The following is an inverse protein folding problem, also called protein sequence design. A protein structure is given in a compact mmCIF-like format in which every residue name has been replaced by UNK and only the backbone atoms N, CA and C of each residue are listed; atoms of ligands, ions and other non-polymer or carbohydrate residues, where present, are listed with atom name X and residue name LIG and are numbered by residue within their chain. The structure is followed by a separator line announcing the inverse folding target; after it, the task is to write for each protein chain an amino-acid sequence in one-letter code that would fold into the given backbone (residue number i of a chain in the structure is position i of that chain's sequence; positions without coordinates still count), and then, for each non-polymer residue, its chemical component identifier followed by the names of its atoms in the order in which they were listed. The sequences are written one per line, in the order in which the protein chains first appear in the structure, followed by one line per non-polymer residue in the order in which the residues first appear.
data_IF_828838462108
#
_entry.id   IF_828838462108
#
_cell.length_a   1.000
_cell.length_b   1.000
_cell.length_c   1.000
_cell.angle_alpha   90.00
_cell.angle_beta   90.00
_cell.angle_gamma   90.00
#
_symmetry.space_group_name_H-M   'P 1'
#
loop_
_entity.id
_entity.type
_entity.pdbx_description
1 polymer ?
#
# COMPACT_ATOMS: atom_id res chain seq x y z
N UNK A 1 -43.39 0.12 -74.49
CA UNK A 1 -43.47 -0.17 -73.27
C UNK A 1 -41.60 -0.79 -72.59
N UNK A 2 -40.99 -0.33 -71.81
CA UNK A 2 -40.00 -0.20 -71.61
C UNK A 2 -40.20 -0.55 -69.92
N UNK A 3 -39.25 -1.62 -69.62
CA UNK A 3 -39.41 -2.10 -68.42
C UNK A 3 -38.04 -2.17 -67.65
N UNK A 4 -37.41 -1.03 -67.68
CA UNK A 4 -36.05 -1.17 -67.08
C UNK A 4 -35.82 -0.06 -65.29
N UNK A 5 -36.89 0.30 -65.14
CA UNK A 5 -36.45 1.30 -64.21
C UNK A 5 -36.77 0.70 -62.51
N UNK A 6 -37.11 -0.57 -62.10
CA UNK A 6 -37.25 -1.13 -60.92
C UNK A 6 -36.16 -1.69 -60.09
N UNK A 7 -34.84 -1.86 -60.51
CA UNK A 7 -34.04 -2.33 -59.53
C UNK A 7 -33.49 -1.34 -58.74
N UNK A 8 -32.96 -0.26 -59.35
CA UNK A 8 -32.36 0.88 -58.30
C UNK A 8 -32.99 1.26 -57.14
N UNK A 9 -34.65 0.88 -56.96
CA UNK A 9 -35.40 2.29 -56.03
C UNK A 9 -35.21 0.80 -54.75
N UNK A 10 -35.63 -0.58 -54.84
CA UNK A 10 -35.01 -1.54 -54.44
C UNK A 10 -33.48 -1.44 -53.38
N UNK A 11 -32.87 -1.51 -54.20
CA UNK A 11 -31.52 -0.92 -53.72
C UNK A 11 -31.12 -0.11 -52.48
N UNK A 12 -31.76 1.33 -52.91
CA UNK A 12 -31.99 1.98 -52.14
C UNK A 12 -32.44 2.39 -50.65
N UNK A 13 -33.76 1.20 -50.71
CA UNK A 13 -34.57 1.42 -49.31
C UNK A 13 -33.88 0.34 -49.02
N UNK A 14 -33.09 -0.98 -49.20
CA UNK A 14 -32.61 -1.87 -47.78
C UNK A 14 -31.16 -0.96 -47.64
N UNK A 15 -30.56 0.06 -48.37
CA UNK A 15 -29.48 0.31 -47.62
C UNK A 15 -29.61 1.47 -46.41
N UNK A 16 -31.09 2.47 -46.44
CA UNK A 16 -31.64 3.19 -45.73
C UNK A 16 -31.73 2.05 -44.40
N UNK A 17 -32.55 1.09 -44.72
CA UNK A 17 -32.71 0.02 -43.62
C UNK A 17 -31.85 -0.47 -42.25
N UNK A 18 -30.64 -0.91 -43.62
CA UNK A 18 -29.43 -0.99 -42.19
C UNK A 18 -28.66 -0.37 -42.38
N UNK A 19 -28.67 0.70 -42.87
CA UNK A 19 -27.72 2.71 -41.95
C UNK A 19 -28.81 2.57 -40.92
N UNK A 20 -30.18 2.39 -40.96
CA UNK A 20 -31.00 2.96 -39.69
C UNK A 20 -31.26 2.03 -38.97
N UNK A 21 -30.26 0.30 -38.97
CA UNK A 21 -30.58 -0.43 -38.30
C UNK A 21 -29.07 -0.19 -36.93
N UNK A 22 -28.26 -0.20 -37.71
CA UNK A 22 -26.62 -0.23 -37.28
C UNK A 22 -26.71 1.15 -36.51
N UNK A 23 -27.78 2.25 -37.00
CA UNK A 23 -27.90 3.51 -36.14
C UNK A 23 -28.24 3.77 -34.74
N UNK A 24 -29.53 2.50 -34.94
CA UNK A 24 -30.49 2.01 -33.53
C UNK A 24 -29.38 1.43 -32.78
N UNK A 25 -28.68 0.27 -32.91
CA UNK A 25 -28.03 -0.83 -32.73
C UNK A 25 -26.48 0.70 -31.89
N UNK A 26 -26.37 1.01 -32.60
CA UNK A 26 -25.13 2.38 -31.96
C UNK A 26 -25.28 2.79 -31.05
N UNK A 27 -26.39 3.70 -31.24
CA UNK A 27 -27.30 4.47 -30.13
C UNK A 27 -27.82 3.59 -28.62
N UNK A 28 -28.07 2.79 -28.58
CA UNK A 28 -28.68 1.84 -27.89
C UNK A 28 -27.27 1.03 -27.20
N UNK A 29 -26.25 1.02 -28.11
CA UNK A 29 -24.76 0.86 -26.95
C UNK A 29 -24.22 1.36 -26.74
N UNK A 30 -24.47 3.12 -27.19
CA UNK A 30 -23.76 4.17 -26.88
C UNK A 30 -24.96 4.60 -24.98
N UNK A 31 -26.21 4.28 -25.09
CA UNK A 31 -26.89 4.56 -24.14
C UNK A 31 -26.69 3.07 -22.96
N UNK A 32 -26.57 2.37 -22.93
CA UNK A 32 -25.81 1.26 -22.48
C UNK A 32 -24.94 1.33 -21.88
N UNK A 33 -24.03 2.03 -22.60
CA UNK A 33 -22.70 2.04 -22.26
C UNK A 33 -22.52 3.38 -21.55
N UNK A 34 -23.40 4.43 -21.44
CA UNK A 34 -23.83 5.83 -20.28
C UNK A 34 -24.20 5.03 -19.26
N UNK A 35 -25.39 4.37 -19.12
CA UNK A 35 -26.13 3.73 -17.97
C UNK A 35 -24.91 3.22 -17.11
N UNK A 36 -24.21 1.78 -17.90
CA UNK A 36 -22.83 1.52 -16.90
C UNK A 36 -21.82 2.24 -16.39
N UNK A 37 -21.49 3.11 -17.27
CA UNK A 37 -20.62 4.13 -16.49
C UNK A 37 -21.26 4.63 -15.29
N UNK A 38 -22.42 5.17 -15.37
CA UNK A 38 -22.97 6.01 -14.26
C UNK A 38 -23.70 5.16 -13.30
N UNK A 39 -23.69 4.06 -13.14
CA UNK A 39 -23.98 2.91 -12.39
C UNK A 39 -22.52 2.42 -11.78
N UNK A 40 -21.66 2.35 -12.51
CA UNK A 40 -20.19 2.12 -12.00
C UNK A 40 -19.22 3.06 -11.21
N UNK A 41 -19.41 4.33 -11.69
CA UNK A 41 -19.65 6.34 -10.72
C UNK A 41 -20.06 6.09 -9.41
N UNK A 42 -21.22 5.55 -9.96
CA UNK A 42 -22.22 5.63 -8.08
C UNK A 42 -21.63 4.58 -7.13
N UNK A 43 -21.36 3.07 -8.24
CA UNK A 43 -20.80 2.24 -7.06
C UNK A 43 -19.63 2.18 -6.87
N UNK A 44 -18.77 3.02 -7.39
CA UNK A 44 -17.17 3.72 -6.80
C UNK A 44 -17.61 5.25 -6.34
N UNK A 45 -18.19 5.69 -6.14
CA UNK A 45 -18.94 6.85 -4.78
C UNK A 45 -19.28 6.17 -3.62
N UNK A 46 -20.13 5.03 -4.34
CA UNK A 46 -20.81 4.24 -2.32
C UNK A 46 -19.35 3.39 -2.19
N UNK A 47 -18.43 3.17 -2.98
CA UNK A 47 -17.00 2.50 -2.32
C UNK A 47 -15.81 2.83 -2.06
N UNK A 48 -16.23 4.20 -1.41
CA UNK A 48 -15.76 5.34 -1.52
C UNK A 48 -14.24 5.17 0.01
N UNK A 49 -14.14 3.68 0.24
CA UNK A 49 -13.20 2.89 1.28
C UNK A 49 -11.74 3.02 0.66
N UNK A 50 -11.61 3.44 -0.33
CA UNK A 50 -10.07 3.53 -1.06
C UNK A 50 -9.46 5.12 -1.16
N UNK A 51 -10.18 5.96 -1.32
CA UNK A 51 -9.80 7.43 -0.44
C UNK A 51 -9.14 7.35 0.82
N UNK A 52 -7.93 7.76 1.02
CA UNK A 52 -7.73 8.56 2.41
C UNK A 52 -8.64 9.13 2.87
N UNK A 53 -8.94 9.23 4.41
CA UNK A 53 -10.06 10.62 4.65
C UNK A 53 -8.91 11.61 5.02
N UNK A 54 -9.63 12.81 4.75
CA UNK A 54 -8.74 14.16 5.22
C UNK A 54 -7.99 13.94 6.72
N UNK A 55 -6.77 14.47 6.31
CA UNK A 55 -6.46 14.51 7.72
C UNK A 55 -6.48 15.82 8.47
N UNK A 56 -6.46 15.86 10.10
CA UNK A 56 -6.45 17.38 10.66
C UNK A 56 -4.94 17.07 11.35
N UNK A 57 -4.72 18.27 11.72
CA UNK A 57 -3.66 18.34 12.65
C UNK A 57 -3.84 17.95 14.05
N UNK A 58 -3.03 16.80 14.79
CA UNK A 58 -2.63 16.44 15.61
C UNK A 58 -1.59 16.87 17.17
N UNK A 59 -1.90 17.31 17.81
CA UNK A 59 -0.90 17.93 18.58
C UNK A 59 -0.17 16.71 19.07
N UNK A 60 -0.51 15.27 19.28
CA UNK A 60 0.55 14.09 19.54
C UNK A 60 0.90 13.37 18.33
N UNK A 61 -0.10 13.61 17.36
CA UNK A 61 0.19 12.58 16.14
C UNK A 61 0.70 12.89 15.00
N UNK A 62 0.94 14.01 15.37
CA UNK A 62 1.03 15.09 14.03
C UNK A 62 0.12 15.27 13.19
N UNK A 63 -0.67 14.64 13.12
CA UNK A 63 -1.99 14.46 12.03
C UNK A 63 -2.71 13.29 12.34
N UNK A 64 -4.05 13.12 12.60
CA UNK A 64 -5.34 12.29 12.38
C UNK A 64 -6.25 12.47 11.61
N UNK A 65 -7.12 11.11 11.34
CA UNK A 65 -8.11 11.38 9.99
C UNK A 65 -9.10 11.85 10.45
N UNK A 66 -9.86 12.49 10.23
CA UNK A 66 -11.78 13.27 10.12
C UNK A 66 -12.64 12.22 10.01
N UNK A 67 -12.82 12.28 11.51
CA UNK A 67 -14.34 11.49 11.84
C UNK A 67 -15.20 11.11 10.63
N UNK A 68 -15.92 10.11 10.58
CA UNK A 68 -17.35 10.01 9.51
C UNK A 68 -16.77 10.40 8.41
N UNK A 69 -16.07 10.10 7.86
CA UNK A 69 -15.67 10.72 6.52
C UNK A 69 -16.03 9.14 5.51
N UNK A 70 -16.02 9.04 4.32
CA UNK A 70 -16.37 7.92 3.63
C UNK A 70 -15.61 6.62 4.08
N UNK A 71 -16.08 5.45 4.13
CA UNK A 71 -14.86 4.47 4.60
C UNK A 71 -14.21 4.99 5.79
N UNK A 72 -14.64 5.49 6.86
CA UNK A 72 -13.66 5.25 8.23
C UNK A 72 -14.66 5.84 9.25
N UNK A 73 -14.95 4.83 10.23
CA UNK A 73 -15.77 5.01 12.03
C UNK A 73 -15.94 6.76 12.51
N UNK A 74 -16.45 6.52 13.35
CA UNK A 74 -16.64 7.89 14.26
C UNK A 74 -15.77 8.24 15.09
N UNK A 75 -14.22 7.34 15.34
CA UNK A 75 -12.82 7.65 15.71
C UNK A 75 -12.08 7.72 14.16
N UNK A 76 -12.24 7.99 13.05
CA UNK A 76 -11.74 8.33 11.60
C UNK A 76 -10.76 7.05 11.66
N UNK A 77 -10.77 6.35 11.74
CA UNK A 77 -10.13 4.71 11.47
C UNK A 77 -11.17 3.80 10.19
N UNK A 78 -10.68 3.11 9.67
CA UNK A 78 -10.75 2.40 8.26
C UNK A 78 -11.74 1.52 9.08
N UNK A 79 -12.90 0.88 9.00
CA UNK A 79 -14.25 0.37 10.08
C UNK A 79 -14.99 0.94 9.60
N UNK A 80 -16.34 0.02 9.14
CA UNK A 80 -17.36 0.30 9.28
C UNK A 80 -18.31 1.01 10.14
N UNK A 81 -18.12 0.49 11.66
CA UNK A 81 -18.52 0.70 12.74
C UNK A 81 -17.40 1.04 13.86
N UNK A 82 -17.56 1.77 14.71
CA UNK A 82 -17.15 1.67 16.57
C UNK A 82 -17.79 -0.11 17.01
N UNK A 83 -17.08 -0.49 17.25
CA UNK A 83 -17.85 -2.15 17.55
C UNK A 83 -18.04 -1.68 19.29
N UNK A 84 -18.65 -1.71 20.33
CA UNK A 84 -18.69 -1.90 21.82
C UNK A 84 -17.68 -2.77 22.31
N UNK A 85 -17.05 -3.97 21.72
CA UNK A 85 -16.01 -4.95 22.29
C UNK A 85 -15.53 -5.50 20.99
N UNK A 86 -13.79 -5.42 21.09
CA UNK A 86 -13.16 -6.50 20.07
C UNK A 86 -12.27 -7.32 20.76
N UNK A 87 -12.32 -8.50 20.09
CA UNK A 87 -10.99 -9.28 20.41
C UNK A 87 -9.50 -9.24 20.33
N UNK A 88 -9.45 -7.91 19.16
CA UNK A 88 -7.91 -8.13 18.61
C UNK A 88 -7.99 -6.52 18.02
N UNK A 89 -7.28 -5.87 18.47
CA UNK A 89 -7.01 -4.21 18.09
C UNK A 89 -5.68 -4.41 17.12
N UNK A 90 -5.97 -3.60 15.76
CA UNK A 90 -4.09 -3.73 15.16
C UNK A 90 -4.10 -2.43 14.93
N UNK A 91 -2.48 -2.07 15.28
CA UNK A 91 -1.87 -1.19 15.04
C UNK A 91 -1.13 -0.45 13.83
N UNK A 92 -0.72 0.37 12.77
CA UNK A 92 0.32 0.72 11.81
C UNK A 92 -0.07 1.31 10.93
N UNK A 93 0.89 1.55 9.88
CA UNK A 93 0.78 2.66 9.24
C UNK A 93 -0.48 2.33 7.59
N UNK A 94 0.34 2.82 7.03
CA UNK A 94 -0.36 2.68 5.54
C UNK A 94 -0.62 0.76 5.21
N UNK A 95 0.45 -0.16 5.64
CA UNK A 95 0.17 -1.52 5.03
C UNK A 95 -0.63 -1.96 6.07
N UNK A 96 -1.31 -1.52 7.43
CA UNK A 96 -2.32 -2.10 8.51
C UNK A 96 -3.80 -1.47 8.02
N UNK A 97 -3.41 -0.20 7.39
CA UNK A 97 -4.73 0.61 7.03
C UNK A 97 -5.55 -0.34 5.21
N UNK A 98 -4.34 -0.94 5.24
CA UNK A 98 -4.79 -1.76 3.81
C UNK A 98 -4.72 -0.76 2.36
N UNK A 99 -3.86 0.19 2.25
CA UNK A 99 -3.62 0.83 0.71
C UNK A 99 -3.77 -0.24 -0.33
N UNK A 100 -4.50 0.33 -1.18
CA UNK A 100 -4.16 -0.47 -3.16
C UNK A 100 -5.18 -1.75 -2.92
N UNK A 101 -6.02 -1.88 -1.86
CA UNK A 101 -7.44 -2.93 -1.53
C UNK A 101 -8.38 -2.33 -1.13
N UNK A 102 -9.55 -3.12 -0.78
CA UNK A 102 -10.73 -2.73 -0.48
C UNK A 102 -10.36 -2.95 1.24
N UNK A 103 -11.19 -2.07 1.71
CA UNK A 103 -11.40 -2.37 3.37
C UNK A 103 -11.20 -3.94 3.74
N UNK A 104 -12.41 -4.94 2.98
CA UNK A 104 -12.49 -6.02 2.97
C UNK A 104 -11.36 -7.32 3.29
N UNK A 105 -10.30 -6.77 2.02
CA UNK A 105 -9.16 -6.98 1.74
C UNK A 105 -7.92 -6.53 2.52
N UNK A 106 -8.24 -5.73 3.49
CA UNK A 106 -6.81 -5.52 4.04
C UNK A 106 -6.49 -6.47 5.24
N UNK A 107 -5.20 -6.84 5.29
CA UNK A 107 -4.84 -7.90 6.47
C UNK A 107 -5.76 -8.09 7.91
N UNK A 108 -6.15 -6.79 8.62
CA UNK A 108 -6.55 -6.97 9.97
C UNK A 108 -8.20 -7.68 9.41
N UNK A 109 -8.89 -7.21 8.44
CA UNK A 109 -10.45 -7.60 7.80
C UNK A 109 -10.08 -9.23 7.19
N UNK A 110 -9.01 -9.41 6.79
CA UNK A 110 -8.90 -10.83 6.52
C UNK A 110 -8.65 -11.77 7.59
N UNK A 111 -7.94 -10.97 8.98
CA UNK A 111 -7.49 -11.65 9.93
C UNK A 111 -8.55 -11.97 10.62
N UNK A 112 -9.58 -10.93 10.78
CA UNK A 112 -11.12 -11.39 11.22
C UNK A 112 -11.75 -12.68 10.61
N UNK A 113 -11.54 -12.50 9.37
CA UNK A 113 -12.51 -13.65 8.35
C UNK A 113 -11.72 -14.88 8.86
N UNK A 114 -10.06 -15.13 9.20
CA UNK A 114 -9.49 -16.33 9.22
C UNK A 114 -9.42 -16.66 10.15
N UNK A 115 -9.82 -15.54 11.85
CA UNK A 115 -9.82 -16.46 13.13
C UNK A 115 -10.98 -16.65 13.77
N UNK A 116 -12.16 -15.96 13.42
CA UNK A 116 -13.28 -15.81 13.28
C UNK A 116 -13.71 -15.03 14.78
N UNK A 117 -12.64 -14.06 15.13
CA UNK A 117 -12.55 -12.98 16.09
C UNK A 117 -12.99 -12.18 15.49
N UNK A 118 -13.49 -11.03 16.09
CA UNK A 118 -14.11 -9.45 16.40
C UNK A 118 -12.36 -8.18 16.26
N UNK A 119 -11.67 -8.12 15.01
CA UNK A 119 -11.04 -7.13 14.71
C UNK A 119 -11.41 -5.64 14.76
N UNK A 120 -10.59 -4.87 15.08
CA UNK A 120 -10.94 -3.24 15.05
C UNK A 120 -9.19 -2.87 14.47
N UNK A 121 -9.28 -2.26 13.21
CA UNK A 121 -8.60 -1.83 12.44
C UNK A 121 -8.35 -0.01 12.87
N UNK A 122 -6.90 0.12 13.56
CA UNK A 122 -6.13 0.91 13.41
C UNK A 122 -4.93 1.96 13.22
N UNK A 123 -5.13 1.37 11.87
CA UNK A 123 -3.88 1.58 10.87
C UNK A 123 -4.16 2.50 10.45
N UNK A 124 -3.56 4.00 10.34
CA UNK A 124 -3.20 4.81 9.24
C UNK A 124 -2.14 5.31 8.72
N UNK A 125 -2.53 5.67 7.50
CA UNK A 125 -1.32 6.01 6.69
C UNK A 125 -0.35 6.82 7.06
N UNK A 126 1.16 6.92 6.60
CA UNK A 126 2.11 8.17 7.52
C UNK A 126 2.34 7.83 9.05
N UNK A 127 1.27 7.14 10.19
CA UNK A 127 2.02 6.71 10.87
C UNK A 127 3.34 6.02 11.44
N UNK A 128 4.22 6.17 12.42
CA UNK A 128 5.08 4.88 12.40
C UNK A 128 5.21 4.62 13.94
N UNK A 129 6.41 4.30 14.36
CA UNK A 129 5.72 3.17 16.04
C UNK A 129 5.69 4.33 17.08
N UNK A 130 5.67 5.38 16.78
CA UNK A 130 5.68 6.21 17.88
C UNK A 130 3.78 6.79 18.10
N UNK A 131 3.38 7.20 17.41
CA UNK A 131 1.82 7.39 16.77
C UNK A 131 1.41 5.64 17.08
N UNK A 132 2.23 4.78 16.64
CA UNK A 132 1.44 3.33 17.56
C UNK A 132 1.29 2.99 18.89
N UNK A 133 2.72 3.99 19.85
CA UNK A 133 2.84 3.88 20.94
C UNK A 133 1.26 4.38 22.16
N UNK A 134 1.12 5.82 21.38
CA UNK A 134 0.44 6.56 21.44
C UNK A 134 -0.87 6.67 21.51
N UNK A 135 -1.26 4.99 20.18
CA UNK A 135 -2.45 5.57 20.25
C UNK A 135 -2.94 3.98 21.34
N UNK A 136 -1.62 3.20 22.03
CA UNK A 136 -2.51 2.17 22.83
C UNK A 136 -3.27 2.32 24.05
N UNK A 137 -3.34 3.57 24.78
CA UNK A 137 -4.49 3.82 25.49
C UNK A 137 -6.02 3.47 24.70
N UNK A 138 -6.32 4.22 23.73
CA UNK A 138 -7.53 4.03 22.81
C UNK A 138 -7.48 2.73 22.51
N UNK A 139 -6.39 1.96 22.02
CA UNK A 139 -6.43 0.58 21.79
C UNK A 139 -7.20 -0.42 22.94
N UNK A 140 -6.76 0.18 24.37
CA UNK A 140 -7.22 -0.41 25.20
C UNK A 140 -8.53 -0.13 25.64
N UNK A 141 -9.34 1.00 25.41
CA UNK A 141 -10.70 1.37 25.38
C UNK A 141 -11.64 0.11 25.09
N UNK A 142 -11.09 -0.43 23.83
CA UNK A 142 -11.91 -1.61 23.45
C UNK A 142 -11.95 -3.11 24.02
N UNK A 143 -11.27 -2.84 25.01
CA UNK A 143 -10.94 -3.95 26.12
C UNK A 143 -10.45 -5.64 25.23
N UNK A 144 -9.35 -5.13 24.51
CA UNK A 144 -8.67 -6.30 23.42
C UNK A 144 -8.68 -7.55 24.05
N UNK A 145 -8.37 -8.50 23.78
CA UNK A 145 -7.43 -9.91 23.75
C UNK A 145 -6.39 -9.66 23.89
N UNK A 146 -5.74 -8.82 22.46
CA UNK A 146 -4.97 -9.19 21.54
C UNK A 146 -4.65 -7.53 20.55
N UNK A 147 -3.28 -7.03 21.28
CA UNK A 147 -2.88 -6.26 20.46
C UNK A 147 -1.93 -6.29 19.32
N UNK A 148 -1.86 -6.12 18.42
CA UNK A 148 -1.25 -6.08 17.28
C UNK A 148 -0.41 -5.08 16.49
N UNK A 149 0.44 -4.42 16.78
CA UNK A 149 1.19 -3.87 16.00
C UNK A 149 1.95 -4.35 14.68
N UNK A 150 1.62 -3.69 13.48
CA UNK A 150 2.26 -3.92 11.95
C UNK A 150 3.05 -2.87 11.63
N UNK A 151 4.43 -3.57 12.07
CA UNK A 151 6.00 -2.69 11.64
C UNK A 151 5.93 -2.76 10.66
N UNK A 152 6.00 -1.71 9.95
CA UNK A 152 6.44 -1.60 8.32
C UNK A 152 8.08 -1.18 8.16
N UNK A 153 9.18 -2.27 7.94
CA UNK A 153 10.44 -1.89 7.71
C UNK A 153 11.00 -0.47 6.84
N UNK A 154 10.03 -0.34 5.92
CA UNK A 154 10.40 0.31 4.81
C UNK A 154 10.32 1.99 4.63
N UNK A 155 9.49 2.36 6.07
CA UNK A 155 9.69 3.77 6.25
C UNK A 155 9.49 3.68 8.32
N UNK A 156 9.46 3.19 8.77
CA UNK A 156 8.60 3.02 10.32
C UNK A 156 10.01 3.51 11.23
N UNK A 157 11.24 3.15 10.69
CA UNK A 157 12.32 3.46 11.22
C UNK A 157 12.68 5.07 10.98
N UNK A 158 12.22 5.50 10.03
CA UNK A 158 12.87 6.83 10.05
C UNK A 158 11.70 7.58 10.37
N UNK A 159 10.22 7.17 10.05
CA UNK A 159 9.22 7.99 11.03
C UNK A 159 9.23 8.35 12.37
N UNK A 160 9.81 7.21 12.93
CA UNK A 160 9.71 6.89 14.14
C UNK A 160 10.83 8.24 15.10
N UNK A 161 11.99 8.45 14.23
CA UNK A 161 13.09 9.60 14.17
C UNK A 161 12.32 10.34 14.16
N UNK A 162 11.91 10.56 12.56
CA UNK A 162 10.99 12.22 12.18
C UNK A 162 10.13 12.90 13.07
N UNK A 163 9.48 11.84 13.80
CA UNK A 163 8.17 12.43 14.78
C UNK A 163 8.86 13.37 15.82
N UNK A 164 9.35 12.22 16.43
CA UNK A 164 10.23 12.49 17.88
C UNK A 164 11.41 13.82 18.11
N UNK A 165 11.95 14.27 16.90
CA UNK A 165 12.70 15.14 16.35
C UNK A 165 12.16 16.42 15.97
N UNK A 166 10.97 16.26 15.62
CA UNK A 166 9.82 17.36 14.81
C UNK A 166 8.56 17.98 16.20
N UNK A 167 8.76 17.06 17.83
CA UNK A 167 7.59 16.97 18.38
C UNK A 167 8.11 16.79 19.78
N UNK A 168 8.45 18.20 20.24
CA UNK A 168 8.68 18.07 22.16
C UNK A 168 7.77 17.01 22.88
N UNK A 169 6.77 16.83 22.66
CA UNK A 169 6.20 15.97 23.88
C UNK A 169 6.72 14.93 23.97
N UNK A 170 7.61 14.32 22.75
CA UNK A 170 8.36 13.06 22.52
C UNK A 170 9.92 13.44 23.14
N UNK A 171 10.23 14.53 23.39
CA UNK A 171 11.75 14.81 24.00
C UNK A 171 12.89 13.99 24.79
N UNK A 172 12.22 13.00 25.57
CA UNK A 172 12.44 12.57 26.73
C UNK A 172 12.75 10.69 25.57
N UNK A 173 12.35 10.76 24.40
CA UNK A 173 12.87 9.69 23.53
C UNK A 173 13.78 9.97 23.17
N UNK A 174 14.56 11.44 22.70
CA UNK A 174 15.32 11.69 22.00
C UNK A 174 16.78 10.91 22.53
N UNK A 175 17.78 11.21 22.07
CA UNK A 175 19.62 10.31 22.63
C UNK A 175 19.55 11.65 22.97
N UNK A 176 20.95 11.41 24.02
CA UNK A 176 21.71 12.47 24.70
C UNK A 176 23.34 12.32 24.50
N UNK A 177 23.68 12.87 24.15
CA UNK A 177 23.88 14.05 23.32
C UNK A 177 22.49 13.60 21.83
N UNK A 178 21.63 14.88 21.33
CA UNK A 178 20.61 14.57 20.45
C UNK A 178 21.36 14.37 19.34
N UNK A 179 21.10 13.49 18.30
CA UNK A 179 21.59 13.21 16.93
C UNK A 179 21.37 14.68 15.77
N UNK A 180 22.23 15.48 15.27
CA UNK A 180 21.88 16.52 14.33
C UNK A 180 20.86 16.88 14.15
N UNK A 181 20.13 17.29 14.65
CA UNK A 181 18.63 17.78 14.13
C UNK A 181 18.54 18.67 12.60
N UNK A 182 19.64 19.65 12.22
CA UNK A 182 19.58 20.12 11.35
C UNK A 182 19.83 19.86 9.85
N UNK A 183 19.84 18.29 9.88
CA UNK A 183 19.94 17.49 8.88
C UNK A 183 18.73 16.29 8.72
N UNK A 184 17.91 16.30 9.63
CA UNK A 184 16.63 16.02 9.34
C UNK A 184 15.98 16.15 7.95
N UNK A 185 15.78 17.80 7.25
CA UNK A 185 15.72 17.64 5.81
C UNK A 185 16.21 17.44 4.67
N UNK A 186 17.36 16.80 5.26
CA UNK A 186 17.98 16.36 3.98
C UNK A 186 17.68 14.70 3.73
N UNK A 187 17.12 14.09 5.32
CA UNK A 187 16.73 12.48 4.33
C UNK A 187 15.25 13.14 3.85
N UNK A 188 14.72 13.80 4.33
CA UNK A 188 13.44 14.34 3.78
C UNK A 188 13.36 14.74 1.99
N UNK A 189 14.56 15.99 2.28
CA UNK A 189 14.28 16.22 0.79
C UNK A 189 14.85 15.43 -0.60
N UNK A 190 15.75 14.61 -0.01
CA UNK A 190 16.49 13.24 -0.88
C UNK A 190 15.59 12.35 -1.21
N UNK A 191 14.32 11.95 -0.01
CA UNK A 191 13.27 10.99 0.00
C UNK A 191 12.08 11.81 -1.53
N UNK A 192 12.14 12.90 -0.92
CA UNK A 192 11.21 13.78 -2.23
C UNK A 192 11.24 14.15 -3.08
N UNK A 193 13.09 14.19 -3.59
CA UNK A 193 13.40 14.41 -4.69
C UNK A 193 13.03 12.87 -5.15
N UNK A 194 13.49 11.79 -5.36
CA UNK A 194 13.33 10.82 -5.65
C UNK A 194 11.89 10.58 -6.09
N UNK A 195 10.75 10.59 -5.14
CA UNK A 195 9.30 10.58 -5.73
C UNK A 195 8.74 11.68 -6.27
N UNK A 196 9.15 13.10 -6.40
CA UNK A 196 8.80 14.05 -8.07
C UNK A 196 9.59 13.52 -8.72
N UNK A 197 10.51 12.79 -8.88
CA UNK A 197 11.52 12.59 -9.95
C UNK A 197 10.03 11.64 -10.74
N UNK A 198 9.95 10.34 -9.78
CA UNK A 198 9.13 9.20 -10.62
C UNK A 198 7.85 9.71 -10.65
N UNK A 199 7.12 10.53 -9.97
CA UNK A 199 5.82 10.75 -10.13
C UNK A 199 5.99 12.23 -11.61
N UNK A 200 6.61 12.63 -12.59
CA UNK A 200 7.19 13.87 -13.10
C UNK A 200 7.47 12.91 -14.07
N UNK A 201 7.92 11.82 -14.80
CA UNK A 201 8.18 11.06 -15.23
C UNK A 201 6.91 10.22 -15.74
N UNK A 202 6.07 10.12 -14.64
CA UNK A 202 5.03 9.20 -14.99
C UNK A 202 4.06 10.17 -15.90
N UNK A 203 3.80 11.44 -14.98
CA UNK A 203 2.80 12.69 -15.85
C UNK A 203 3.91 12.89 -17.56
N UNK A 204 4.65 12.61 -17.38
CA UNK A 204 5.33 13.02 -18.86
C UNK A 204 4.90 12.07 -19.78
N UNK A 205 5.29 10.57 -19.59
CA UNK A 205 5.57 9.68 -19.79
C UNK A 205 4.02 9.48 -20.72
N UNK A 206 2.95 9.49 -19.82
CA UNK A 206 1.82 8.93 -20.23
C UNK A 206 1.24 9.92 -21.01
N UNK A 207 1.58 11.42 -21.35
CA UNK A 207 1.31 12.10 -22.23
C UNK A 207 1.77 11.61 -23.58
N UNK A 208 2.82 11.03 -23.71
CA UNK A 208 3.40 10.90 -24.94
C UNK A 208 3.49 9.72 -25.25
N UNK A 209 2.81 8.81 -24.61
CA UNK A 209 2.83 7.01 -25.30
C UNK A 209 1.63 6.92 -25.97
N UNK A 210 1.94 6.31 -27.55
CA UNK A 210 0.65 5.78 -28.41
C UNK A 210 -0.24 5.04 -26.95
N UNK A 211 0.12 4.71 -26.01
CA UNK A 211 -1.49 4.62 -25.00
C UNK A 211 -1.96 5.23 -24.14
N UNK A 212 -1.58 6.87 -24.70
CA UNK A 212 -2.55 8.00 -24.11
C UNK A 212 -4.06 7.72 -23.80
N UNK A 213 -4.64 7.15 -25.05
CA UNK A 213 -6.25 7.02 -25.30
C UNK A 213 -6.38 6.49 -23.64
N UNK A 214 -6.04 4.93 -23.61
CA UNK A 214 -6.25 3.73 -22.51
C UNK A 214 -5.82 4.79 -21.14
N UNK A 215 -4.74 5.26 -21.10
CA UNK A 215 -4.65 6.02 -19.95
C UNK A 215 -5.72 6.84 -19.62
N UNK A 216 -5.65 7.75 -20.76
CA UNK A 216 -7.10 8.74 -20.81
C UNK A 216 -8.41 8.33 -20.10
N UNK A 217 -8.62 6.89 -20.78
CA UNK A 217 -9.99 6.11 -20.54
C UNK A 217 -9.92 5.83 -19.03
N UNK A 218 -9.13 5.36 -18.17
CA UNK A 218 -8.55 4.85 -17.41
C UNK A 218 -8.77 6.39 -16.04
N UNK A 219 -8.30 7.15 -16.53
CA UNK A 219 -8.42 8.28 -15.60
C UNK A 219 -10.03 9.30 -15.77
N UNK A 220 -10.59 8.85 -16.62
CA UNK A 220 -12.10 9.65 -17.14
C UNK A 220 -12.85 9.03 -16.80
N UNK A 221 -13.21 7.74 -17.18
CA UNK A 221 -14.29 6.35 -17.48
C UNK A 221 -13.85 5.32 -15.88
N UNK A 222 -14.95 5.07 -15.35
CA UNK A 222 -15.09 3.60 -14.74
C UNK A 222 -15.44 2.88 -14.97
N UNK A 223 -16.13 2.45 -16.25
CA UNK A 223 -15.67 1.08 -16.97
C UNK A 223 -13.99 1.16 -17.82
N UNK A 224 -13.25 2.31 -17.79
CA UNK A 224 -11.97 2.15 -18.34
C UNK A 224 -11.07 1.87 -17.21
N UNK A 225 -11.53 2.73 -15.60
CA UNK A 225 -10.69 1.70 -14.88
C UNK A 225 -11.09 0.38 -14.41
N UNK A 226 -12.32 -0.26 -14.67
CA UNK A 226 -12.95 -1.34 -13.92
C UNK A 226 -12.38 -2.42 -15.11
N UNK A 227 -12.36 -2.07 -16.52
CA UNK A 227 -11.31 -3.25 -17.32
C UNK A 227 -9.91 -3.31 -17.28
N UNK A 228 -9.53 -2.30 -16.94
CA UNK A 228 -8.09 -1.92 -16.51
C UNK A 228 -7.24 -3.24 -14.95
N UNK A 229 -8.31 -3.05 -13.93
CA UNK A 229 -8.48 -3.85 -12.76
C UNK A 229 -8.29 -4.94 -13.08
N UNK A 230 -9.28 -5.48 -14.00
CA UNK A 230 -8.72 -7.39 -13.85
C UNK A 230 -8.58 -7.78 -15.06
N UNK A 231 -7.60 -6.97 -15.82
CA UNK A 231 -7.21 -7.34 -16.68
C UNK A 231 -8.13 -8.15 -17.95
N UNK A 232 -9.25 -7.72 -18.16
CA UNK A 232 -10.41 -8.12 -19.04
C UNK A 232 -10.38 -6.97 -20.52
N UNK A 233 -9.26 -6.26 -20.63
CA UNK A 233 -8.68 -5.83 -22.36
C UNK A 233 -7.77 -6.67 -22.82
N UNK A 234 -8.10 -7.28 -23.76
CA UNK A 234 -6.80 -7.59 -24.46
C UNK A 234 -5.82 -7.25 -24.80
N UNK A 235 -4.86 -7.45 -24.32
CA UNK A 235 -3.67 -6.33 -24.68
C UNK A 235 -3.53 -4.62 -23.87
N UNK A 236 -5.04 -5.12 -22.99
CA UNK A 236 -4.24 -4.15 -21.91
C UNK A 236 -3.18 -4.73 -20.91
N UNK A 237 -1.49 -3.89 -21.85
CA UNK A 237 -0.55 -3.87 -20.70
C UNK A 237 -0.84 -3.52 -19.35
N UNK A 238 0.14 -3.95 -18.29
CA UNK A 238 0.30 -3.15 -17.23
C UNK A 238 0.92 -1.34 -17.69
N UNK A 239 0.37 -0.81 -17.43
CA UNK A 239 0.37 0.48 -18.08
C UNK A 239 1.48 1.25 -17.41
N UNK A 240 0.96 0.83 -15.89
CA UNK A 240 1.97 1.51 -14.66
C UNK A 240 3.33 0.89 -14.53
N UNK A 241 3.56 -0.29 -14.82
CA UNK A 241 4.53 -1.78 -15.24
C UNK A 241 5.07 -1.31 -16.40
N UNK A 242 4.49 -0.81 -17.65
CA UNK A 242 5.42 -0.13 -18.43
C UNK A 242 6.31 1.05 -18.64
N UNK A 243 5.36 2.04 -17.53
CA UNK A 243 6.01 3.79 -17.34
C UNK A 243 6.61 3.08 -16.59
N UNK A 244 6.76 2.84 -15.10
CA UNK A 244 7.67 2.70 -14.27
C UNK A 244 8.86 1.92 -14.65
N UNK A 245 8.85 0.43 -15.54
CA UNK A 245 10.02 0.07 -16.48
C UNK A 245 10.75 1.14 -16.64
N UNK A 246 10.26 1.50 -18.26
CA UNK A 246 10.66 2.73 -18.42
C UNK A 246 11.64 3.54 -17.82
N UNK A 247 10.77 4.37 -16.46
CA UNK A 247 11.58 4.91 -15.70
C UNK A 247 12.94 4.77 -14.91
N UNK A 248 13.07 3.13 -14.75
CA UNK A 248 14.08 2.45 -14.18
C UNK A 248 15.29 2.36 -15.23
N UNK A 249 14.68 2.15 -16.45
CA UNK A 249 15.70 1.91 -17.84
C UNK A 249 16.37 3.02 -17.90
N UNK A 250 15.96 4.65 -17.85
CA UNK A 250 16.47 5.53 -17.73
C UNK A 250 17.15 6.53 -16.65
N UNK A 251 16.78 5.82 -15.47
CA UNK A 251 17.60 6.00 -14.24
C UNK A 251 17.65 4.69 -13.04
N UNK A 252 18.68 4.13 -13.93
CA UNK A 252 18.91 2.43 -12.97
C UNK A 252 19.50 2.54 -11.95
N UNK A 253 20.16 3.91 -11.06
CA UNK A 253 20.51 3.95 -10.31
C UNK A 253 19.65 3.82 -9.07
N UNK A 254 18.44 4.62 -9.15
CA UNK A 254 16.91 4.64 -8.67
C UNK A 254 16.03 3.58 -8.40
N UNK A 255 16.21 2.25 -8.75
CA UNK A 255 15.58 1.57 -9.05
C UNK A 255 15.72 0.16 -9.73
N UNK A 256 15.12 -0.77 -9.56
CA UNK A 256 15.00 -2.05 -10.14
C UNK A 256 14.20 -2.68 -10.68
N UNK A 257 14.43 -3.88 -11.28
CA UNK A 257 13.43 -4.60 -12.23
C UNK A 257 13.40 -5.91 -11.83
N UNK A 258 12.24 -6.80 -11.29
CA UNK A 258 11.78 -8.10 -11.61
C UNK A 258 11.08 -8.19 -13.46
N UNK A 259 11.39 -8.85 -13.61
CA UNK A 259 10.90 -9.32 -15.40
C UNK A 259 10.17 -10.66 -15.65
N UNK A 260 10.06 -11.17 -14.30
CA UNK A 260 9.38 -12.89 -14.37
C UNK A 260 8.03 -12.88 -15.47
N UNK A 261 7.94 -13.75 -15.96
CA UNK A 261 6.84 -13.87 -16.74
C UNK A 261 5.42 -13.97 -15.43
N UNK A 262 5.66 -14.43 -13.99
CA UNK A 262 4.68 -14.54 -13.56
C UNK A 262 4.48 -14.02 -12.43
N UNK A 263 5.74 -13.12 -12.20
CA UNK A 263 5.52 -12.58 -11.18
C UNK A 263 6.72 -10.89 -11.56
N UNK A 264 6.03 -10.20 -11.90
CA UNK A 264 6.98 -9.42 -12.54
C UNK A 264 6.60 -7.84 -11.83
N UNK A 265 7.70 -7.11 -11.42
CA UNK A 265 7.31 -5.93 -10.57
C UNK A 265 8.19 -4.97 -11.03
N UNK A 266 8.10 -3.56 -10.15
CA UNK A 266 9.64 -2.25 -10.55
C UNK A 266 9.90 -2.07 -8.91
N UNK A 267 10.56 -1.46 -8.32
CA UNK A 267 11.44 -1.08 -7.26
C UNK A 267 11.79 0.24 -6.75
N UNK A 268 11.72 1.06 -5.95
CA UNK A 268 12.27 2.23 -6.03
C UNK A 268 13.26 2.48 -4.79
N UNK A 269 14.21 1.52 -5.58
CA UNK A 269 15.51 1.29 -4.13
C UNK A 269 16.27 2.48 -3.77
N UNK A 270 16.60 3.37 -4.44
CA UNK A 270 17.13 4.92 -3.78
C UNK A 270 15.94 5.53 -2.91
N UNK A 271 14.93 5.60 -2.96
CA UNK A 271 13.76 6.15 -2.08
C UNK A 271 13.79 5.65 -1.06
N UNK A 272 13.47 3.69 -0.85
CA UNK A 272 13.38 3.22 0.25
C UNK A 272 14.80 2.89 0.86
N UNK A 273 15.73 2.92 0.54
CA UNK A 273 17.28 3.12 1.38
C UNK A 273 17.15 4.61 1.95
N UNK A 274 16.81 5.88 2.01
CA UNK A 274 16.89 6.86 2.46
C UNK A 274 16.40 6.77 4.12
N UNK A 275 15.10 5.73 4.12
CA UNK A 275 14.41 5.49 5.52
C UNK A 275 15.13 4.28 6.14
N UNK A 276 16.31 3.61 5.27
CA UNK A 276 16.30 2.54 5.79
C UNK A 276 17.73 2.11 6.10
N UNK A 277 18.73 3.37 5.26
CA UNK A 277 20.46 3.16 5.41
C UNK A 277 20.99 2.95 7.34
N UNK A 278 21.11 2.19 7.91
CA UNK A 278 21.71 1.85 9.65
C UNK A 278 22.89 2.60 9.64
N UNK A 279 23.64 2.93 8.04
CA UNK A 279 24.72 3.48 8.11
C UNK A 279 24.71 5.31 8.84
N UNK A 280 23.47 5.82 8.54
CA UNK A 280 22.94 6.96 8.76
C UNK A 280 22.51 7.06 10.21
N UNK A 281 23.24 7.99 11.12
CA UNK A 281 22.97 7.94 12.48
C UNK A 281 21.51 8.29 12.49
N UNK A 282 21.02 8.75 12.19
CA UNK A 282 19.46 9.12 12.49
C UNK A 282 18.47 8.04 12.11
N UNK A 283 19.05 7.65 11.00
CA UNK A 283 18.11 6.31 10.71
C UNK A 283 18.36 5.23 11.74
N UNK A 284 19.51 4.57 12.55
CA UNK A 284 19.58 4.50 13.74
C UNK A 284 19.06 4.64 14.60
N UNK A 285 18.68 6.04 15.15
CA UNK A 285 18.71 6.49 16.47
C UNK A 285 17.20 6.22 16.19
N UNK A 286 16.45 6.37 14.88
CA UNK A 286 14.87 5.78 14.33
C UNK A 286 14.38 4.78 14.87
N UNK A 287 15.76 3.35 14.62
CA UNK A 287 15.71 1.61 15.20
C UNK A 287 15.60 1.80 16.55
N UNK A 288 16.92 2.71 17.13
CA UNK A 288 16.11 2.62 18.91
C UNK A 288 15.20 2.72 19.59
N UNK A 289 14.48 4.32 18.96
CA UNK A 289 13.34 4.98 19.17
C UNK A 289 12.28 3.99 19.28
N UNK A 290 12.09 3.26 18.15
CA UNK A 290 11.48 1.96 17.48
C UNK A 290 11.50 0.59 18.85
N UNK A 291 12.55 0.75 19.17
CA UNK A 291 12.33 -0.33 20.01
C UNK A 291 11.95 -0.24 21.37
N UNK A 292 12.25 1.22 21.74
CA UNK A 292 11.94 1.93 23.31
C UNK A 292 10.07 2.15 23.16
N UNK A 293 10.20 2.20 21.80
CA UNK A 293 8.55 2.61 22.39
C UNK A 293 7.70 0.91 21.61
N UNK A 294 8.15 0.48 21.05
CA UNK A 294 7.34 -1.11 21.52
C UNK A 294 7.75 -1.55 22.77
N UNK A 295 8.64 -1.47 23.61
CA UNK A 295 8.63 -1.74 24.82
C UNK A 295 7.75 -1.32 25.79
N UNK A 296 7.58 0.20 25.92
CA UNK A 296 6.57 0.83 26.59
C UNK A 296 5.38 0.34 26.05
N UNK A 297 4.86 0.04 24.97
CA UNK A 297 3.36 -0.01 24.57
C UNK A 297 3.33 -1.99 25.10
N UNK A 298 4.11 -2.47 24.51
CA UNK A 298 4.13 -4.06 25.57
C UNK A 298 3.71 -3.90 26.79
N UNK A 299 4.49 -3.21 27.40
CA UNK A 299 4.25 -2.74 28.88
C UNK A 299 3.43 -2.49 29.41
N UNK A 300 2.83 -1.38 28.51
CA UNK A 300 1.51 -0.92 28.59
C UNK A 300 0.43 -1.94 28.64
N UNK A 301 0.40 -2.80 27.65
CA UNK A 301 -0.41 -3.67 27.00
C UNK A 301 -0.35 -5.07 28.00
N UNK A 302 0.28 -5.38 28.27
CA UNK A 302 0.61 -6.90 29.16
C UNK A 302 -0.25 -6.46 30.73
N UNK A 303 0.23 -4.88 31.04
CA UNK A 303 0.33 -4.87 32.38
C UNK A 303 -1.62 -4.46 32.57
N UNK A 304 -2.43 -4.59 31.19
CA UNK A 304 -3.72 -4.56 31.42
C UNK A 304 -4.73 -5.71 30.95
N UNK A 305 -3.81 -6.80 30.88
CA UNK A 305 -3.82 -8.41 30.69
C UNK A 305 -4.00 -8.58 29.48
N UNK A 306 -3.71 -8.10 28.32
CA UNK A 306 -3.80 -8.48 27.08
C UNK A 306 -2.61 -8.76 26.18
N UNK A 307 -2.45 -10.10 25.62
CA UNK A 307 -1.73 -10.18 24.27
C UNK A 307 -1.32 -9.07 23.68
N UNK A 308 0.42 -8.87 23.58
CA UNK A 308 0.56 -8.08 22.50
C UNK A 308 1.96 -8.36 21.59
N UNK A 309 1.74 -8.56 20.30
CA UNK A 309 2.34 -8.80 19.61
C UNK A 309 2.69 -8.09 18.49
N UNK A 310 3.67 -8.11 17.66
CA UNK A 310 4.73 -6.96 16.70
C UNK A 310 4.55 -8.14 15.52
N UNK A 311 3.37 -7.84 14.02
CA UNK A 311 4.45 -8.32 12.65
C UNK A 311 5.02 -7.39 12.32
N UNK A 312 6.31 -7.99 11.72
CA UNK A 312 7.37 -7.29 11.28
C UNK A 312 6.93 -7.30 9.51
N UNK A 313 6.80 -6.42 9.06
CA UNK A 313 6.41 -6.12 7.60
C UNK A 313 7.85 -5.72 7.07
N UNK A 314 8.13 -6.79 5.83
CA UNK A 314 9.28 -6.84 5.12
C UNK A 314 9.12 -5.56 4.07
N UNK A 315 10.01 -4.68 3.16
CA UNK A 315 10.29 -4.60 1.98
C UNK A 315 9.38 -5.40 0.75
N UNK A 316 8.75 -4.70 -0.06
CA UNK A 316 9.31 -5.58 -1.25
C UNK A 316 9.96 -6.02 -2.16
N UNK A 317 11.50 -5.42 -2.14
CA UNK A 317 12.49 -5.43 -2.46
C UNK A 317 13.05 -6.80 -1.79
N UNK A 318 13.05 -6.69 0.16
CA UNK A 318 13.41 -7.94 0.58
C UNK A 318 12.98 -9.20 0.25
N UNK A 319 11.12 -8.88 -0.14
CA UNK A 319 10.51 -9.99 -0.13
C UNK A 319 10.98 -10.65 -1.88
N UNK A 320 11.52 -9.89 -2.73
CA UNK A 320 11.62 -10.84 -4.43
C UNK A 320 13.55 -10.65 -4.28
N UNK A 321 14.50 -10.28 -3.16
CA UNK A 321 15.51 -10.81 -3.31
C UNK A 321 16.18 -11.97 -3.70
N UNK A 322 15.65 -12.70 -3.40
CA UNK A 322 16.15 -14.17 -3.54
C UNK A 322 15.80 -14.54 -5.03
N UNK A 323 14.59 -14.10 -5.79
CA UNK A 323 14.54 -14.14 -6.86
C UNK A 323 15.41 -12.98 -7.72
N UNK A 324 15.43 -11.85 -7.77
CA UNK A 324 16.22 -10.99 -8.17
C UNK A 324 17.86 -10.91 -8.12
N UNK A 325 18.29 -12.08 -7.08
CA UNK A 325 19.65 -12.57 -7.04
C UNK A 325 19.75 -13.46 -7.51
N UNK A 326 18.91 -14.83 -8.27
CA UNK A 326 19.14 -15.95 -8.63
C UNK A 326 19.33 -14.96 -10.44
N UNK A 327 18.41 -14.52 -10.51
CA UNK A 327 18.23 -13.77 -12.03
C UNK A 327 19.14 -12.98 -12.12
N UNK A 328 20.36 -12.68 -11.38
CA UNK A 328 21.28 -11.47 -11.81
C UNK A 328 20.91 -10.27 -12.03
N UNK A 329 19.67 -9.55 -11.39
CA UNK A 329 19.13 -8.73 -11.26
C UNK A 329 19.28 -7.86 -10.25
N UNK A 330 20.08 -8.35 -9.61
CA UNK A 330 20.27 -7.59 -8.18
C UNK A 330 21.75 -6.43 -8.40
N UNK A 331 20.61 -5.47 -8.37
CA UNK A 331 21.96 -3.93 -8.28
C UNK A 331 22.83 -3.71 -7.10
N UNK A 332 23.75 -3.11 -7.46
CA UNK A 332 24.45 -2.54 -5.96
C UNK A 332 23.93 -2.08 -4.63
N UNK A 333 23.07 -0.66 -5.20
CA UNK A 333 21.90 0.08 -4.42
C UNK A 333 20.81 -1.18 -3.92
N UNK A 334 20.44 -2.03 -5.09
CA UNK A 334 19.41 -2.95 -4.37
C UNK A 334 19.96 -3.80 -3.08
N UNK A 335 20.98 -4.65 -3.72
CA UNK A 335 21.72 -5.34 -2.73
C UNK A 335 22.18 -4.44 -1.11
N UNK A 336 22.47 -3.36 -1.14
CA UNK A 336 22.84 -2.69 0.13
C UNK A 336 21.33 -2.12 0.50
N UNK A 337 20.26 -2.01 0.30
CA UNK A 337 19.36 -1.38 0.53
C UNK A 337 18.92 -3.16 1.52
N UNK A 338 18.63 -4.24 0.74
CA UNK A 338 18.13 -5.50 1.24
C UNK A 338 19.30 -6.04 2.57
N UNK A 339 20.87 -5.38 2.80
CA UNK A 339 20.94 -5.85 3.20
C UNK A 339 21.13 -4.86 4.77
N UNK A 340 20.84 -3.31 4.73
CA UNK A 340 20.43 -2.77 5.44
C UNK A 340 19.10 -2.91 6.24
N UNK A 341 18.30 -3.61 5.53
CA UNK A 341 16.73 -3.79 6.06
C UNK A 341 17.09 -5.16 6.95
N UNK A 342 17.90 -6.52 6.46
CA UNK A 342 18.21 -7.65 7.18
C UNK A 342 18.93 -7.34 8.41
N UNK A 343 20.08 -5.78 8.61
CA UNK A 343 19.89 -5.73 9.94
C UNK A 343 19.46 -5.20 10.60
N UNK A 344 18.18 -3.94 10.17
CA UNK A 344 17.11 -3.65 10.96
C UNK A 344 16.75 -4.60 11.38
N UNK A 345 16.07 -5.84 10.84
CA UNK A 345 15.14 -7.01 11.03
C UNK A 345 15.47 -7.77 12.03
N UNK A 346 17.00 -8.14 11.60
CA UNK A 346 17.46 -9.30 12.64
C UNK A 346 17.77 -8.60 14.27
N UNK A 347 18.00 -6.49 14.27
CA UNK A 347 18.38 -6.31 15.30
C UNK A 347 16.91 -6.18 16.18
N UNK A 348 15.78 -5.93 15.36
CA UNK A 348 14.85 -5.70 16.01
C UNK A 348 14.05 -7.75 16.62
N UNK A 349 14.21 -8.53 16.04
CA UNK A 349 13.95 -9.91 16.66
C UNK A 349 14.57 -10.29 17.72
N UNK A 350 16.10 -10.67 17.44
CA UNK A 350 17.26 -9.97 18.27
C UNK A 350 16.74 -9.65 19.96
N UNK A 351 16.13 -7.96 19.46
CA UNK A 351 15.54 -7.12 20.75
C UNK A 351 14.19 -7.70 21.27
N UNK A 352 12.99 -8.58 20.12
CA UNK A 352 11.59 -8.55 20.49
C UNK A 352 12.26 -10.27 21.60
N UNK A 353 13.05 -11.23 21.20
CA UNK A 353 13.51 -12.01 22.22
C UNK A 353 14.28 -11.61 23.68
N UNK A 354 15.41 -10.68 23.63
CA UNK A 354 15.82 -10.25 24.90
C UNK A 354 14.57 -9.71 25.39
N UNK A 355 13.19 -9.45 25.05
CA UNK A 355 12.67 -8.68 25.72
C UNK A 355 11.37 -9.41 26.06
N UNK A 356 10.77 -10.50 25.62
CA UNK A 356 10.03 -11.34 25.97
C UNK A 356 8.74 -10.88 25.53
N UNK A 357 9.08 -10.21 24.33
CA UNK A 357 8.03 -9.37 23.07
C UNK A 357 7.67 -10.94 22.00
N UNK A 358 6.17 -10.56 21.41
CA UNK A 358 6.54 -11.76 20.51
C UNK A 358 5.76 -10.98 19.51
N UNK A 359 7.22 -11.31 18.73
CA UNK A 359 7.47 -11.04 17.47
C UNK A 359 7.52 -11.80 16.35
N UNK A 360 6.51 -11.40 15.04
CA UNK A 360 6.30 -12.65 13.87
C UNK A 360 7.02 -11.94 13.11
N UNK A 361 7.92 -12.39 11.75
CA UNK A 361 8.50 -12.15 10.87
C UNK A 361 8.03 -12.13 9.54
N UNK A 362 7.30 -11.95 8.87
CA UNK A 362 6.21 -12.31 7.57
C UNK A 362 7.29 -12.41 6.11
N UNK A 363 8.54 -11.88 6.58
CA UNK A 363 9.42 -12.21 5.26
C UNK A 363 9.19 -13.82 5.09
N UNK A 364 9.63 -14.92 5.55
CA UNK A 364 9.73 -16.39 4.92
C UNK A 364 8.19 -16.78 4.24
N UNK A 365 7.20 -16.16 4.80
CA UNK A 365 5.97 -16.12 3.78
C UNK A 365 5.98 -15.73 2.71
N UNK A 366 5.60 -14.45 2.39
CA UNK A 366 6.20 -13.41 1.79
C UNK A 366 6.93 -14.66 0.69
N UNK A 367 7.96 -14.47 0.85
CA UNK A 367 9.27 -15.31 0.05
C UNK A 367 8.96 -16.65 -0.57
N UNK A 368 8.55 -16.99 0.20
CA UNK A 368 7.55 -18.87 -0.07
C UNK A 368 6.56 -18.51 -1.23
N UNK A 369 5.50 -17.56 -1.24
CA UNK A 369 4.63 -16.86 -2.54
C UNK A 369 5.67 -16.60 -3.54
N UNK A 370 6.60 -15.88 -3.36
CA UNK A 370 7.20 -15.49 -4.21
C UNK A 370 8.04 -16.54 -5.26
N UNK A 371 8.05 -17.63 -4.35
CA UNK A 371 8.99 -18.80 -4.59
C UNK A 371 8.05 -19.79 -5.43
N UNK A 372 6.91 -19.61 -5.35
CA UNK A 372 5.46 -20.14 -5.81
C UNK A 372 4.91 -19.27 -6.89
N UNK A 373 5.34 -18.56 -7.69
CA UNK A 373 5.38 -17.42 -8.74
C UNK A 373 4.27 -17.15 -8.34
N UNK A 374 4.18 -16.54 -7.29
CA UNK A 374 2.27 -15.64 -6.74
C UNK A 374 2.56 -14.23 -6.87
N UNK A 375 1.99 -13.63 -7.53
CA UNK A 375 1.97 -12.32 -7.52
C UNK A 375 1.39 -11.62 -6.27
N UNK A 376 2.14 -11.34 -5.76
CA UNK A 376 1.10 -10.65 -3.95
C UNK A 376 1.69 -8.61 -3.55
N UNK A 377 2.37 -8.04 -4.83
CA UNK A 377 2.46 -6.72 -4.69
C UNK A 377 2.22 -6.81 -6.58
N UNK A 378 1.83 -5.38 -6.51
CA UNK A 378 1.40 -4.78 -8.19
C UNK A 378 2.61 -4.49 -8.84
N UNK A 379 2.16 -4.99 -10.20
CA UNK A 379 3.11 -4.87 -11.10
C UNK A 379 4.11 -3.44 -11.12
N UNK A 380 3.57 -2.35 -10.54
CA UNK A 380 4.52 -1.25 -10.67
C UNK A 380 5.17 -1.07 -9.41
N UNK A 381 5.98 0.49 -9.23
CA UNK A 381 6.71 0.86 -8.16
C UNK A 381 6.04 0.68 -6.73
N UNK A 382 4.52 0.34 -6.61
CA UNK A 382 3.85 0.24 -5.98
C UNK A 382 4.15 -0.32 -4.62
N UNK A 383 4.22 0.05 -3.11
CA UNK A 383 5.15 -0.90 -2.26
C UNK A 383 4.01 -1.98 -1.44
N UNK A 384 2.96 -1.36 -1.29
CA UNK A 384 1.55 -1.90 -0.71
C UNK A 384 1.57 -3.55 -1.44
N UNK A 385 1.19 -4.48 -0.32
CA UNK A 385 0.96 -5.75 -0.96
C UNK A 385 -0.96 -5.85 -1.91
N UNK A 386 -0.75 -6.93 -2.57
CA UNK A 386 -2.03 -6.50 -3.52
C UNK A 386 -2.90 -7.44 -2.11
N UNK A 387 -4.32 -8.01 -2.26
CA UNK A 387 -5.51 -8.60 -1.68
C UNK A 387 -4.54 -10.27 -1.12
N UNK A 388 -4.13 -10.51 -1.81
CA UNK A 388 -2.91 -12.23 -1.85
C UNK A 388 -1.78 -11.75 -0.74
N UNK A 389 -1.25 -10.89 -0.98
CA UNK A 389 0.13 -10.34 -0.01
C UNK A 389 -0.80 -10.21 0.90
N UNK A 390 -1.61 -9.25 1.47
CA UNK A 390 -2.26 -9.28 2.53
C UNK A 390 -2.86 -10.11 3.57
N UNK A 391 -3.48 -11.40 2.76
CA UNK A 391 -3.89 -12.48 3.00
C UNK A 391 -2.76 -13.46 3.89
N UNK A 392 -1.73 -13.20 3.30
CA UNK A 392 -0.32 -14.24 3.60
C UNK A 392 0.34 -13.72 5.15
N UNK A 393 0.11 -11.71 5.16
CA UNK A 393 0.21 -11.29 6.80
C UNK A 393 -1.04 -11.61 7.24
N UNK A 394 -2.50 -11.42 6.91
CA UNK A 394 -3.34 -12.09 8.27
C UNK A 394 -2.86 -13.81 8.56
N UNK A 395 -2.25 -14.53 7.56
CA UNK A 395 -2.15 -15.69 7.99
C UNK A 395 -1.05 -15.70 8.90
N UNK A 396 -0.07 -14.91 8.84
CA UNK A 396 1.03 -15.07 10.07
C UNK A 396 0.53 -14.82 11.38
N UNK A 397 -0.40 -13.22 11.41
CA UNK A 397 -0.89 -13.10 12.36
C UNK A 397 -1.84 -14.42 13.38
N UNK A 398 -2.66 -14.88 12.60
CA UNK A 398 -3.64 -15.99 13.19
C UNK A 398 -3.05 -17.02 13.11
N UNK A 399 -1.90 -17.53 13.29
CA UNK A 399 -0.94 -18.42 13.56
C UNK A 399 -0.17 -18.19 14.86
N UNK A 400 -0.12 -17.21 15.29
CA UNK A 400 0.68 -16.50 15.93
C UNK A 400 -0.24 -16.58 17.21
N UNK A 401 -1.37 -15.85 17.02
CA UNK A 401 -2.60 -15.62 18.12
C UNK A 401 -2.97 -17.07 18.56
N UNK A 402 -3.36 -18.19 17.81
CA UNK A 402 -3.37 -19.49 18.57
C UNK A 402 -2.56 -19.90 19.66
#
# INVERSE_FOLDING_TARGET
MNPAAQPLERRSRSARLIIFRILTVSIGILIGLGVAEAALRLVEKTRLGNRAAPMVSDPLLGNRLVPNTAGHDANGFRNDAIRPRVDIVTLGDSQTWGVNVQSVDSWPRQLERLSGTLVYNMGVGGYGPVQYWALTDKALEFSPQTVVVGLYLGNDVYDAYALVYANDAYADLRAKPAVDEMRIDTIKTKSDFFWNEEKTFHNNYGRSSPSGWSLWLREHSAIGRLLNRDGLWPGATDVDYEIDRAWVRTHSDHGAICEDAQVRTVFTTAYRLTGLNLDEPRIAEGLRITKEVLSRAHQKVTGKGAKFLVLVIPTKESVYAELMQREGRSTGAYQLLVEMENRARNDLLSFCAQKGLVCVDALPNLRSAIARRQQIYPSSTESHPNANGYGILAGVVNNAIK
#
